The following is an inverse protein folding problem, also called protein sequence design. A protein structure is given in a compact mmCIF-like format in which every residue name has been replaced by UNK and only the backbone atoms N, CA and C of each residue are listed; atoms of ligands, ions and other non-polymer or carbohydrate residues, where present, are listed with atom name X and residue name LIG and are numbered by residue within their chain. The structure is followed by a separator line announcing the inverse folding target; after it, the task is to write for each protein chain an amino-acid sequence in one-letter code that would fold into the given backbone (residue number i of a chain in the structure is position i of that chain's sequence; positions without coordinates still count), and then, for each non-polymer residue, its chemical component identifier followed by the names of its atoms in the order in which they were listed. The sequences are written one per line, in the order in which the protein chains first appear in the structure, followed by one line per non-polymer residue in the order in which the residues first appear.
data_IF_417536268358
#
_entry.id   IF_417536268358
#
_cell.length_a   1.000
_cell.length_b   1.000
_cell.length_c   1.000
_cell.angle_alpha   90.00
_cell.angle_beta   90.00
_cell.angle_gamma   90.00
#
_symmetry.space_group_name_H-M   'P 1'
#
loop_
_entity.id
_entity.type
_entity.pdbx_description
1 polymer ?
#
# COMPACT_ATOMS: atom_id res chain seq x y z
N UNK A 1 -55.13 0.13 -2.91
CA UNK A 1 -53.72 0.45 -3.70
C UNK A 1 -53.66 1.54 -2.87
N UNK A 2 -52.42 1.28 -1.92
CA UNK A 2 -51.23 2.61 -1.46
C UNK A 2 -50.22 1.54 -1.43
N UNK A 3 -49.33 2.03 -1.85
CA UNK A 3 -47.51 1.14 -1.92
C UNK A 3 -46.87 2.02 -1.25
N UNK A 4 -46.30 1.26 0.10
CA UNK A 4 -45.61 1.62 1.37
C UNK A 4 -44.17 1.82 0.77
N UNK A 5 -43.58 3.02 0.12
CA UNK A 5 -42.19 2.95 0.19
C UNK A 5 -41.30 2.92 1.54
N UNK A 6 -40.46 1.47 1.65
CA UNK A 6 -39.66 1.31 2.70
C UNK A 6 -38.13 2.25 2.54
N UNK A 7 -38.26 2.79 3.08
CA UNK A 7 -36.97 3.92 3.28
C UNK A 7 -35.71 2.90 3.45
N UNK A 8 -34.64 2.12 3.13
CA UNK A 8 -33.54 1.90 3.11
C UNK A 8 -32.72 2.71 3.86
N UNK A 9 -32.89 3.27 5.34
CA UNK A 9 -31.81 3.72 5.96
C UNK A 9 -30.57 3.08 5.85
N UNK A 10 -29.40 3.47 5.27
CA UNK A 10 -28.03 3.43 4.99
C UNK A 10 -27.22 3.70 6.27
N UNK A 11 -27.24 2.55 7.03
CA UNK A 11 -26.55 2.60 8.30
C UNK A 11 -25.14 3.29 7.98
N UNK A 12 -24.25 3.95 8.96
CA UNK A 12 -23.13 4.75 9.25
C UNK A 12 -21.78 3.28 9.23
N UNK A 13 -21.36 3.57 7.74
CA UNK A 13 -20.11 2.48 8.07
C UNK A 13 -19.39 2.48 9.21
N UNK A 14 -19.32 2.08 10.69
CA UNK A 14 -18.41 2.20 11.77
C UNK A 14 -17.02 1.39 11.07
N UNK A 15 -16.49 2.10 10.63
CA UNK A 15 -15.02 2.11 10.64
C UNK A 15 -14.24 1.87 11.69
N UNK A 16 -14.14 0.28 12.65
CA UNK A 16 -13.27 0.23 13.26
C UNK A 16 -11.97 0.72 12.99
N UNK A 17 -10.99 1.61 13.28
CA UNK A 17 -9.30 1.78 12.51
C UNK A 17 -9.23 0.75 11.89
N UNK A 18 -8.53 0.56 10.76
CA UNK A 18 -6.99 0.45 10.77
C UNK A 18 -6.17 1.68 11.50
N UNK A 19 -6.01 1.84 12.45
CA UNK A 19 -5.08 2.69 13.29
C UNK A 19 -3.88 2.25 13.66
N UNK A 20 -3.30 1.87 13.30
CA UNK A 20 -1.96 2.12 13.44
C UNK A 20 -1.42 1.95 12.42
N UNK A 21 -1.14 2.96 11.25
CA UNK A 21 -0.04 3.82 11.41
C UNK A 21 -0.39 4.88 10.25
N UNK A 22 -1.04 6.00 11.27
CA UNK A 22 -1.86 7.36 10.84
C UNK A 22 -1.93 8.44 12.31
N UNK A 23 -0.84 8.42 13.08
CA UNK A 23 -0.43 9.28 13.94
C UNK A 23 0.87 9.08 15.17
N UNK A 24 2.04 9.41 14.88
CA UNK A 24 3.01 9.79 15.79
C UNK A 24 4.03 9.85 14.97
N UNK A 25 4.13 11.05 14.00
CA UNK A 25 5.51 11.89 13.77
C UNK A 25 5.33 13.16 14.33
N UNK A 26 5.24 13.62 15.56
CA UNK A 26 5.31 15.37 15.71
C UNK A 26 5.90 16.26 14.84
N UNK A 27 6.78 15.83 14.07
CA UNK A 27 7.94 16.27 13.08
C UNK A 27 7.77 15.63 11.58
N UNK A 28 7.89 16.52 10.60
CA UNK A 28 7.44 16.25 9.23
C UNK A 28 8.76 14.83 8.62
N UNK A 29 8.80 14.18 7.82
CA UNK A 29 9.70 13.66 7.39
C UNK A 29 11.08 14.06 6.75
N UNK A 30 12.16 13.83 7.21
CA UNK A 30 13.14 14.54 6.40
C UNK A 30 13.37 14.21 5.16
N UNK A 31 13.67 15.52 4.50
CA UNK A 31 14.09 15.64 3.26
C UNK A 31 14.82 14.74 2.42
N UNK A 32 14.55 14.35 1.28
CA UNK A 32 16.40 14.16 0.61
C UNK A 32 16.92 15.17 -0.05
N UNK A 33 18.53 14.49 -0.08
CA UNK A 33 18.98 15.70 -1.05
C UNK A 33 18.85 16.89 -2.02
N UNK A 34 18.27 15.94 -2.82
CA UNK A 34 17.40 16.71 -4.25
C UNK A 34 16.26 16.38 -4.57
N UNK A 35 14.81 17.05 -4.18
CA UNK A 35 13.77 17.37 -4.36
C UNK A 35 13.32 17.43 -5.65
N UNK A 36 14.69 17.91 -6.80
CA UNK A 36 14.28 18.29 -8.13
C UNK A 36 14.44 16.91 -9.13
N UNK A 37 15.48 16.20 -8.60
CA UNK A 37 15.80 14.42 -9.16
C UNK A 37 14.71 13.51 -8.51
N UNK A 38 14.43 13.85 -7.34
CA UNK A 38 13.11 12.73 -6.76
C UNK A 38 11.89 13.15 -7.96
N UNK A 39 11.61 14.80 -7.99
CA UNK A 39 10.61 14.85 -9.12
C UNK A 39 10.37 14.46 -10.34
N UNK A 40 11.54 14.65 -10.79
CA UNK A 40 12.11 13.94 -12.23
C UNK A 40 11.70 12.64 -12.77
N UNK A 41 12.00 11.85 -11.72
CA UNK A 41 12.04 10.60 -11.33
C UNK A 41 10.15 9.91 -11.17
N UNK A 42 9.36 10.61 -10.33
CA UNK A 42 7.96 10.80 -10.00
C UNK A 42 7.51 10.70 -11.20
N UNK A 43 7.60 11.90 -12.02
CA UNK A 43 6.88 12.19 -13.28
C UNK A 43 7.47 11.43 -14.32
N UNK A 44 8.30 10.50 -14.25
CA UNK A 44 9.45 9.65 -15.76
C UNK A 44 8.27 8.51 -14.85
N UNK A 45 7.84 7.92 -14.01
CA UNK A 45 7.10 6.77 -14.17
C UNK A 45 6.12 7.35 -13.94
N UNK A 46 5.56 8.11 -13.76
CA UNK A 46 4.06 8.56 -14.59
C UNK A 46 3.78 8.08 -16.38
N UNK A 47 4.72 8.48 -16.76
CA UNK A 47 4.79 8.48 -18.90
C UNK A 47 3.54 8.99 -18.87
N UNK A 48 3.35 10.58 -18.91
CA UNK A 48 2.56 11.53 -18.73
C UNK A 48 2.42 11.68 -20.53
N UNK A 49 1.34 11.45 -21.16
CA UNK A 49 1.02 11.76 -22.74
C UNK A 49 0.34 13.25 -22.52
N UNK A 50 0.89 13.90 -23.96
CA UNK A 50 0.66 15.05 -24.26
C UNK A 50 -1.10 15.54 -23.74
N UNK A 51 -0.98 16.80 -22.78
CA UNK A 51 -2.37 17.48 -22.29
C UNK A 51 -2.81 16.22 -20.87
N UNK A 52 -2.77 15.20 -20.52
CA UNK A 52 -2.66 14.63 -19.43
C UNK A 52 -3.04 15.71 -18.64
N UNK A 53 -3.85 15.76 -17.76
CA UNK A 53 -4.33 16.24 -16.68
C UNK A 53 -4.11 15.96 -15.18
N UNK A 54 -3.04 16.68 -14.41
CA UNK A 54 -2.29 16.34 -13.36
C UNK A 54 -2.86 17.14 -12.25
N UNK A 55 -3.06 16.64 -11.38
CA UNK A 55 -3.22 16.93 -9.92
C UNK A 55 -2.25 16.59 -8.68
N UNK A 56 -1.84 17.71 -7.81
CA UNK A 56 -1.14 17.15 -6.78
C UNK A 56 -2.52 17.58 -5.39
N UNK A 57 -1.91 15.97 -4.39
CA UNK A 57 -2.88 16.26 -3.19
C UNK A 57 -1.65 16.37 -2.09
N UNK A 58 -1.72 17.67 -1.58
CA UNK A 58 -0.61 18.06 -0.63
C UNK A 58 -0.87 18.12 0.81
N UNK A 59 0.08 17.86 1.41
CA UNK A 59 -0.43 18.48 3.18
C UNK A 59 0.94 20.03 3.26
N UNK A 60 0.18 20.89 3.72
CA UNK A 60 0.94 21.88 3.81
C UNK A 60 2.03 22.11 4.71
N UNK A 61 2.76 22.46 4.59
CA UNK A 61 4.23 22.10 5.83
C UNK A 61 5.03 20.59 6.04
N UNK A 62 4.78 19.86 4.88
CA UNK A 62 4.95 18.74 5.27
C UNK A 62 6.13 18.39 4.31
N UNK A 63 6.06 18.99 2.77
CA UNK A 63 7.05 18.54 1.79
C UNK A 63 6.92 19.69 0.73
N UNK A 64 7.09 21.30 1.04
CA UNK A 64 6.30 21.92 0.01
C UNK A 64 7.39 22.37 -0.64
N UNK A 65 8.78 22.11 -0.54
CA UNK A 65 9.61 22.56 -1.64
C UNK A 65 9.48 21.31 -3.14
N UNK A 66 9.26 20.09 -2.39
CA UNK A 66 8.66 19.27 -3.45
C UNK A 66 7.82 19.55 -4.63
N UNK A 67 6.78 20.61 -4.14
CA UNK A 67 5.49 21.01 -4.55
C UNK A 67 6.27 22.06 -6.06
N UNK A 68 7.29 22.52 -5.64
CA UNK A 68 7.52 23.46 -6.63
C UNK A 68 8.31 22.57 -7.44
N UNK A 69 9.02 21.45 -7.48
CA UNK A 69 9.90 20.96 -8.56
C UNK A 69 9.12 19.93 -9.15
N UNK A 70 8.21 19.52 -8.60
CA UNK A 70 7.05 19.05 -9.25
C UNK A 70 5.95 19.45 -10.32
N UNK A 71 5.84 20.72 -9.79
CA UNK A 71 5.25 22.00 -10.97
C UNK A 71 6.54 21.64 -11.93
N UNK A 72 7.59 21.67 -12.03
CA UNK A 72 8.37 22.01 -12.86
C UNK A 72 8.44 20.76 -13.89
N UNK A 73 8.51 19.42 -13.01
CA UNK A 73 8.84 18.33 -13.75
C UNK A 73 7.62 18.03 -14.30
N UNK A 74 5.97 17.86 -14.01
CA UNK A 74 5.08 18.19 -14.77
C UNK A 74 4.81 18.48 -16.38
N UNK A 75 5.61 19.99 -16.56
CA UNK A 75 5.33 20.54 -17.64
C UNK A 75 6.64 20.24 -18.16
N UNK A 76 7.43 19.78 -18.15
CA UNK A 76 8.53 19.04 -18.95
C UNK A 76 8.05 17.87 -19.72
N UNK A 77 7.07 16.71 -18.69
CA UNK A 77 6.76 15.41 -19.06
C UNK A 77 5.56 15.49 -19.93
N UNK A 78 5.26 17.28 -19.97
CA UNK A 78 4.26 17.17 -21.35
C UNK A 78 2.99 17.26 -20.55
N UNK A 79 2.63 17.04 -19.53
CA UNK A 79 1.27 17.15 -18.95
C UNK A 79 1.30 18.79 -18.18
N UNK A 80 -0.91 18.76 -18.49
CA UNK A 80 -1.28 20.10 -18.09
C UNK A 80 -1.30 20.01 -16.54
N UNK A 81 -0.79 20.65 -15.58
CA UNK A 81 -0.95 20.92 -14.55
C UNK A 81 -2.21 21.66 -14.23
N UNK A 82 -3.47 20.97 -13.56
CA UNK A 82 -4.56 21.42 -13.50
C UNK A 82 -4.54 22.61 -12.10
N UNK A 83 -4.00 21.87 -10.99
CA UNK A 83 -3.71 22.76 -9.91
C UNK A 83 -3.69 21.51 -8.79
N UNK A 84 -3.55 22.12 -7.41
CA UNK A 84 -3.12 21.52 -6.37
C UNK A 84 -4.31 21.19 -5.43
N UNK A 85 -4.45 20.60 -4.52
CA UNK A 85 -5.38 20.52 -3.63
C UNK A 85 -4.91 19.93 -2.07
N UNK A 86 -4.78 21.24 -1.22
CA UNK A 86 -4.27 20.86 -0.06
C UNK A 86 -5.48 19.59 0.55
N UNK A 87 -4.55 18.88 1.12
CA UNK A 87 -5.34 17.42 1.69
C UNK A 87 -6.21 17.86 2.94
N UNK A 88 -5.37 18.75 3.62
CA UNK A 88 -5.64 19.28 5.03
C UNK A 88 -5.09 20.64 4.80
N UNK A 89 -6.06 21.45 5.97
CA UNK A 89 -5.70 23.31 6.28
C UNK A 89 -6.03 24.11 5.10
N UNK A 90 -5.58 25.05 5.25
CA UNK A 90 -5.53 26.15 3.98
C UNK A 90 -4.20 26.00 3.07
N UNK A 91 -4.44 26.09 1.75
CA UNK A 91 -3.78 26.26 0.81
C UNK A 91 -2.53 27.62 1.22
N UNK A 92 -1.41 27.78 1.02
CA UNK A 92 -0.72 29.24 1.17
C UNK A 92 -0.74 29.74 -0.11
N UNK A 93 -0.53 31.01 0.53
CA UNK A 93 -0.68 31.94 -0.35
C UNK A 93 -0.08 31.78 -1.95
N UNK A 94 0.74 31.43 -2.23
CA UNK A 94 1.53 30.96 -3.15
C UNK A 94 1.59 29.87 -3.74
N UNK A 95 0.78 29.07 -3.39
CA UNK A 95 -0.44 27.87 -4.44
C UNK A 95 -1.73 28.30 -4.71
N UNK A 96 -2.11 29.29 -4.62
CA UNK A 96 -3.48 29.80 -4.44
C UNK A 96 -3.83 30.01 -6.40
N UNK A 97 -4.59 29.08 -6.89
CA UNK A 97 -5.19 28.90 -8.00
C UNK A 97 -7.16 29.38 -8.20
N UNK A 98 -7.51 29.38 -9.50
CA UNK A 98 -8.90 29.08 -9.16
C UNK A 98 -9.45 27.85 -9.08
N UNK A 99 -8.43 26.33 -9.19
CA UNK A 99 -8.63 25.14 -9.02
C UNK A 99 -8.52 25.20 -7.42
N UNK A 100 -7.54 25.50 -7.08
CA UNK A 100 -7.15 25.16 -5.46
C UNK A 100 -8.23 25.61 -4.99
N UNK A 101 -8.42 27.25 -4.92
CA UNK A 101 -9.93 27.71 -4.15
C UNK A 101 -11.50 26.49 -4.43
N UNK A 102 -11.39 26.09 -5.65
CA UNK A 102 -12.86 25.00 -5.83
C UNK A 102 -12.79 24.13 -5.26
N UNK A 103 -11.71 23.71 -5.03
CA UNK A 103 -11.21 22.31 -4.24
C UNK A 103 -11.48 22.36 -2.83
N UNK A 104 -10.41 23.62 -2.32
CA UNK A 104 -10.08 23.72 -0.89
C UNK A 104 -11.61 23.51 0.04
N UNK A 105 -11.25 22.86 1.10
CA UNK A 105 -12.34 22.34 1.57
C UNK A 105 -13.78 21.40 1.37
N UNK A 106 -13.59 21.20 0.10
CA UNK A 106 -14.61 20.58 -0.40
C UNK A 106 -15.14 18.64 0.19
N UNK A 107 -16.24 18.59 0.78
CA UNK A 107 -16.65 17.29 0.94
C UNK A 107 -16.39 16.29 -0.35
N UNK A 108 -15.69 15.35 -0.27
CA UNK A 108 -15.69 14.14 -1.40
C UNK A 108 -16.06 14.08 -2.11
N UNK A 109 -17.92 14.01 -1.73
CA UNK A 109 -18.81 13.59 -2.96
C UNK A 109 -18.58 15.42 -4.04
N UNK A 110 -18.16 16.27 -3.77
CA UNK A 110 -17.80 17.72 -4.79
C UNK A 110 -16.33 17.03 -5.30
N UNK A 111 -15.62 16.87 -4.35
CA UNK A 111 -14.04 16.20 -5.36
C UNK A 111 -14.07 15.26 -6.26
N UNK A 112 -15.39 14.27 -6.26
CA UNK A 112 -15.68 13.07 -7.37
C UNK A 112 -15.90 13.86 -8.52
N UNK A 113 -16.62 14.74 -8.19
CA UNK A 113 -16.98 15.56 -9.17
C UNK A 113 -16.18 16.11 -10.60
N UNK A 114 -15.33 16.94 -9.38
CA UNK A 114 -13.92 17.83 -10.06
C UNK A 114 -13.01 16.71 -10.58
N UNK A 115 -12.86 15.86 -9.65
CA UNK A 115 -11.91 14.37 -10.17
C UNK A 115 -11.89 13.57 -10.98
N UNK A 116 -13.04 13.61 -11.83
CA UNK A 116 -13.23 12.79 -12.64
C UNK A 116 -13.24 13.04 -13.91
N UNK A 117 -12.39 14.40 -14.20
CA UNK A 117 -11.96 14.91 -15.26
C UNK A 117 -10.18 15.74 -15.05
N UNK A 118 -9.86 14.96 -14.44
CA UNK A 118 -7.53 14.38 -14.24
C UNK A 118 -7.43 13.13 -14.59
N UNK A 119 -6.61 13.39 -15.17
CA UNK A 119 -6.43 11.60 -15.66
C UNK A 119 -5.24 10.99 -14.24
N UNK A 120 -4.08 12.03 -13.59
CA UNK A 120 -3.31 11.72 -12.77
C UNK A 120 -3.40 12.64 -11.53
N UNK A 121 -3.83 12.10 -10.79
CA UNK A 121 -3.53 12.14 -9.60
C UNK A 121 -2.26 11.81 -8.53
N UNK A 122 -1.43 13.04 -7.50
CA UNK A 122 -0.40 12.84 -7.01
C UNK A 122 -0.39 12.73 -5.68
N UNK A 123 -0.40 12.06 -4.90
CA UNK A 123 -0.51 11.75 -3.52
C UNK A 123 0.53 12.45 -2.71
N UNK A 124 1.29 13.68 -2.77
CA UNK A 124 2.37 13.91 -1.94
C UNK A 124 2.75 13.36 -0.19
N UNK A 125 4.44 13.30 0.31
CA UNK A 125 3.90 13.12 1.39
C UNK A 125 3.06 13.32 2.59
N UNK A 126 2.43 12.54 3.71
CA UNK A 126 2.08 12.46 4.39
C UNK A 126 0.22 12.56 3.90
N UNK A 127 -0.18 12.72 2.58
CA UNK A 127 -1.49 12.61 2.40
C UNK A 127 -2.07 11.07 2.52
N UNK A 128 -2.95 11.00 3.09
CA UNK A 128 -3.49 9.67 3.32
C UNK A 128 -4.65 9.32 3.22
N UNK A 129 -5.60 8.07 2.76
CA UNK A 129 -6.99 7.47 2.50
C UNK A 129 -7.95 7.91 3.68
N UNK A 130 -7.45 8.72 4.38
CA UNK A 130 -8.40 9.63 5.45
C UNK A 130 -8.90 10.88 4.56
N UNK A 131 -8.07 11.49 4.13
CA UNK A 131 -8.07 13.15 3.38
C UNK A 131 -9.20 12.92 2.10
N UNK A 132 -10.06 13.79 2.12
CA UNK A 132 -11.66 13.63 1.35
C UNK A 132 -10.75 13.83 -0.58
N UNK A 133 -10.03 14.26 -0.44
CA UNK A 133 -9.02 14.29 -1.85
C UNK A 133 -8.47 12.57 -2.40
N UNK A 134 -7.34 12.40 -1.54
CA UNK A 134 -7.07 10.92 -1.44
C UNK A 134 -8.44 10.08 -1.91
N UNK A 135 -9.62 9.77 -0.71
CA UNK A 135 -10.51 8.67 -0.66
C UNK A 135 -11.54 9.19 -2.21
N UNK A 136 -11.83 10.66 -2.61
CA UNK A 136 -12.51 10.66 -3.61
C UNK A 136 -11.77 10.06 -5.01
N UNK A 137 -10.21 9.98 -5.13
CA UNK A 137 -9.50 9.25 -6.02
C UNK A 137 -9.71 7.65 -5.60
N UNK A 138 -9.52 6.99 -4.67
CA UNK A 138 -9.77 5.93 -4.48
C UNK A 138 -11.02 5.55 -4.79
N UNK A 139 -12.10 6.16 -4.87
CA UNK A 139 -13.62 5.68 -5.40
C UNK A 139 -13.66 5.57 -6.94
N UNK A 140 -12.54 6.73 -7.57
CA UNK A 140 -12.33 6.49 -8.95
C UNK A 140 -11.93 5.45 -9.37
N UNK A 141 -10.71 5.11 -8.86
CA UNK A 141 -9.99 4.00 -9.00
C UNK A 141 -10.83 2.73 -8.81
N UNK A 142 -11.79 2.71 -8.00
CA UNK A 142 -12.70 1.06 -8.26
C UNK A 142 -13.48 1.13 -9.17
N UNK A 143 -13.98 2.10 -9.92
CA UNK A 143 -14.92 2.02 -10.97
C UNK A 143 -13.83 1.63 -12.03
N UNK A 144 -14.69 1.04 -13.07
CA UNK A 144 -14.36 0.56 -14.39
C UNK A 144 -12.73 1.29 -14.88
N UNK A 145 -11.57 0.72 -15.84
CA UNK A 145 -10.21 1.53 -15.92
C UNK A 145 -10.91 2.97 -16.94
N UNK A 146 -12.09 2.80 -17.82
CA UNK A 146 -12.19 3.64 -18.30
C UNK A 146 -10.92 4.22 -19.31
N UNK A 147 -10.81 5.88 -19.15
CA UNK A 147 -9.91 6.97 -19.97
C UNK A 147 -8.12 6.34 -19.49
N UNK A 148 -8.35 5.16 -18.51
CA UNK A 148 -6.98 5.39 -17.65
C UNK A 148 -6.13 6.16 -16.59
N UNK A 149 -7.72 6.42 -15.98
CA UNK A 149 -7.69 7.11 -14.58
C UNK A 149 -6.35 6.60 -13.78
N UNK A 150 -5.91 7.44 -13.02
CA UNK A 150 -4.51 6.55 -12.17
C UNK A 150 -3.81 7.53 -11.10
N UNK A 151 -3.22 7.01 -10.04
CA UNK A 151 -2.78 8.02 -9.48
C UNK A 151 -1.13 7.34 -8.37
N UNK A 152 -0.34 8.41 -8.50
CA UNK A 152 0.92 7.79 -7.77
C UNK A 152 0.70 8.12 -6.55
N UNK A 153 1.05 7.26 -4.99
CA UNK A 153 1.07 7.82 -3.99
C UNK A 153 2.24 7.33 -3.70
N UNK A 154 3.17 8.71 -3.49
CA UNK A 154 4.96 8.88 -2.73
C UNK A 154 4.34 9.20 -1.74
N UNK A 155 4.64 8.17 -0.23
CA UNK A 155 4.14 7.91 0.90
C UNK A 155 5.56 9.09 1.23
N UNK A 156 6.77 8.63 1.11
CA UNK A 156 8.01 9.45 1.86
C UNK A 156 7.76 8.89 3.77
N UNK A 157 7.53 7.72 3.34
CA UNK A 157 7.14 7.25 5.09
C UNK A 157 7.29 5.69 4.66
N UNK A 158 6.71 4.70 5.91
CA UNK A 158 6.77 3.71 6.21
C UNK A 158 7.72 2.81 6.77
N UNK A 159 9.22 3.63 7.17
CA UNK A 159 10.14 2.70 7.76
C UNK A 159 9.62 2.23 9.20
N UNK A 160 10.10 0.88 9.37
CA UNK A 160 9.28 0.12 10.75
C UNK A 160 10.77 -0.40 11.41
N UNK A 161 10.61 -0.27 12.39
CA UNK A 161 11.70 -1.30 13.37
C UNK A 161 11.30 -2.96 13.01
N UNK A 162 12.04 -3.68 13.35
CA UNK A 162 12.43 -5.30 12.91
C UNK A 162 10.82 -5.47 13.72
N UNK A 163 10.23 -5.45 14.95
CA UNK A 163 9.54 -5.50 15.34
C UNK A 163 7.95 -5.27 15.05
N UNK A 164 8.09 -4.45 13.82
CA UNK A 164 6.50 -3.96 12.95
C UNK A 164 6.45 -2.57 13.76
N UNK A 165 6.92 -1.56 14.54
CA UNK A 165 6.73 -0.47 14.92
C UNK A 165 7.07 0.41 14.21
N UNK A 166 6.70 1.70 13.51
CA UNK A 166 6.76 2.56 12.77
C UNK A 166 7.92 3.86 13.56
N UNK A 167 9.02 3.85 12.28
CA UNK A 167 9.89 4.64 12.89
C UNK A 167 9.81 6.17 11.87
N UNK A 168 10.56 6.91 12.66
CA UNK A 168 10.17 8.38 12.22
C UNK A 168 11.76 8.45 10.82
N UNK A 169 11.35 8.90 9.90
CA UNK A 169 11.84 9.30 8.31
C UNK A 169 13.11 10.74 9.18
N UNK A 170 14.23 9.93 9.43
CA UNK A 170 15.39 10.43 9.76
C UNK A 170 16.01 10.88 8.08
N UNK A 171 17.44 11.73 8.21
CA UNK A 171 18.24 11.70 6.95
C UNK A 171 19.02 10.83 6.21
N UNK A 172 18.88 9.61 7.65
CA UNK A 172 19.45 8.38 7.15
C UNK A 172 18.54 7.64 6.29
N UNK A 173 17.24 7.36 6.51
CA UNK A 173 16.39 7.20 5.95
C UNK A 173 16.20 7.37 5.31
N UNK A 174 15.69 9.40 5.13
CA UNK A 174 15.63 9.61 3.80
C UNK A 174 16.48 9.32 2.32
N UNK A 175 17.52 9.59 3.00
CA UNK A 175 18.92 9.06 1.83
C UNK A 175 18.38 7.73 1.22
N UNK A 176 18.69 7.12 2.54
CA UNK A 176 17.76 5.32 1.86
C UNK A 176 16.79 5.49 0.38
N UNK A 177 16.05 6.06 1.09
CA UNK A 177 14.36 6.02 0.35
C UNK A 177 15.27 6.56 -1.23
N UNK A 178 15.80 8.14 -1.08
CA UNK A 178 16.55 8.89 -2.18
C UNK A 178 16.93 7.43 -2.55
N UNK A 179 17.74 6.92 -2.67
CA UNK A 179 19.12 5.86 -3.31
C UNK A 179 17.68 4.97 -3.85
N UNK A 180 16.89 4.44 -3.11
CA UNK A 180 15.84 3.59 -3.83
C UNK A 180 15.15 3.73 -4.39
N UNK A 181 14.50 5.47 -4.83
CA UNK A 181 13.86 5.84 -5.40
C UNK A 181 14.39 6.12 -7.14
N UNK A 182 15.36 6.37 -7.19
CA UNK A 182 16.40 7.03 -8.29
C UNK A 182 17.06 5.94 -8.88
N UNK A 183 17.77 5.28 -7.99
CA UNK A 183 18.66 4.00 -8.43
C UNK A 183 18.02 2.67 -9.22
N UNK A 184 16.67 2.75 -8.65
CA UNK A 184 16.18 1.28 -8.92
C UNK A 184 15.99 1.00 -10.38
N UNK A 185 16.56 0.06 -10.75
CA UNK A 185 15.89 -0.66 -11.91
C UNK A 185 14.85 -1.26 -11.89
N UNK A 186 14.19 -0.57 -12.69
CA UNK A 186 12.31 -0.61 -12.93
C UNK A 186 12.03 -1.66 -13.93
N UNK A 187 12.76 -1.80 -14.88
CA UNK A 187 12.53 -2.85 -16.04
C UNK A 187 13.07 -4.16 -15.30
N UNK A 188 14.05 -4.43 -14.58
CA UNK A 188 14.87 -5.50 -14.14
C UNK A 188 13.46 -6.22 -12.38
N UNK A 189 13.21 -4.86 -11.77
CA UNK A 189 12.55 -5.07 -11.16
C UNK A 189 10.77 -5.70 -11.32
N UNK A 190 10.37 -5.00 -12.59
CA UNK A 190 9.34 -5.18 -12.99
C UNK A 190 9.21 -6.87 -13.91
N UNK A 191 10.49 -7.18 -14.45
CA UNK A 191 11.17 -8.61 -15.40
C UNK A 191 10.74 -9.57 -13.79
N UNK A 192 11.49 -9.13 -12.62
CA UNK A 192 11.11 -10.22 -11.38
C UNK A 192 10.13 -10.16 -10.99
N UNK A 193 9.26 -9.32 -10.69
CA UNK A 193 8.26 -9.38 -10.67
C UNK A 193 6.80 -10.45 -11.34
N UNK A 194 7.36 -10.09 -12.94
CA UNK A 194 6.50 -10.96 -13.80
C UNK A 194 6.67 -12.73 -13.67
N UNK A 195 8.67 -12.65 -13.52
CA UNK A 195 8.94 -14.16 -13.04
C UNK A 195 8.29 -15.20 -12.30
N UNK A 196 8.20 -14.04 -10.61
CA UNK A 196 7.54 -14.73 -9.73
C UNK A 196 5.89 -14.87 -9.56
N UNK A 197 5.38 -13.95 -10.63
CA UNK A 197 3.72 -13.79 -10.93
C UNK A 197 3.43 -15.12 -12.16
N UNK A 198 4.58 -15.32 -12.78
CA UNK A 198 4.43 -16.87 -14.14
C UNK A 198 4.55 -18.04 -12.82
N UNK A 199 5.51 -17.86 -11.93
CA UNK A 199 5.86 -19.23 -11.28
C UNK A 199 4.44 -19.17 -10.08
N UNK A 200 3.92 -18.37 -9.63
CA UNK A 200 2.50 -18.32 -8.24
C UNK A 200 1.62 -19.07 -8.91
N UNK A 201 1.12 -18.71 -10.47
CA UNK A 201 0.44 -19.43 -11.16
C UNK A 201 0.52 -20.89 -11.68
N UNK A 202 1.44 -21.26 -11.62
CA UNK A 202 1.99 -22.28 -11.43
C UNK A 202 1.36 -23.43 -10.69
N UNK A 203 2.13 -23.17 -9.86
CA UNK A 203 2.23 -24.42 -8.31
C UNK A 203 2.09 -22.76 -6.88
N UNK A 204 1.79 -24.31 -6.04
CA UNK A 204 1.10 -23.55 -4.94
C UNK A 204 2.65 -23.00 -3.95
N UNK A 205 2.25 -21.22 -3.13
CA UNK A 205 3.41 -20.83 -2.66
C UNK A 205 3.02 -21.46 -1.21
N UNK A 206 4.28 -21.81 -0.54
CA UNK A 206 4.54 -22.32 0.90
C UNK A 206 5.26 -21.11 1.09
N UNK A 207 4.65 -20.80 2.65
CA UNK A 207 5.68 -19.63 3.29
C UNK A 207 6.21 -20.03 4.78
N UNK A 208 7.84 -20.21 5.19
CA UNK A 208 7.89 -21.11 6.67
C UNK A 208 8.79 -19.80 6.99
N UNK A 209 8.53 -20.05 8.67
CA UNK A 209 9.81 -18.77 9.39
C UNK A 209 10.31 -19.97 10.20
N UNK A 210 11.63 -19.89 10.81
CA UNK A 210 11.93 -20.31 11.83
C UNK A 210 10.74 -19.95 13.58
N UNK A 211 10.29 -19.19 13.56
CA UNK A 211 9.16 -19.28 13.98
C UNK A 211 7.69 -20.31 14.41
N UNK A 212 8.08 -21.08 13.29
CA UNK A 212 7.10 -22.25 13.03
C UNK A 212 5.69 -21.42 12.12
N UNK A 213 6.05 -20.59 11.43
CA UNK A 213 5.11 -20.20 10.41
C UNK A 213 5.32 -21.42 9.00
N UNK A 214 4.41 -22.37 8.91
CA UNK A 214 4.39 -22.68 7.94
C UNK A 214 2.59 -23.23 7.25
N UNK A 215 2.78 -22.28 5.75
CA UNK A 215 1.03 -21.90 5.31
C UNK A 215 1.63 -21.90 3.91
N UNK A 216 0.47 -22.71 2.90
CA UNK A 216 0.11 -23.22 1.97
C UNK A 216 -0.97 -22.57 1.47
N UNK A 217 -0.77 -21.95 -0.22
CA UNK A 217 -2.09 -21.39 -0.60
C UNK A 217 -2.12 -21.50 -2.10
N UNK A 218 -3.09 -21.13 -3.37
CA UNK A 218 -2.63 -21.15 -4.90
C UNK A 218 -3.65 -19.78 -4.92
N UNK A 219 -3.22 -19.34 -6.00
CA UNK A 219 -3.66 -17.88 -6.47
C UNK A 219 -4.80 -18.27 -8.04
N UNK A 220 -4.24 -19.22 -9.06
CA UNK A 220 -4.87 -19.60 -9.97
C UNK A 220 -4.90 -17.93 -10.89
N UNK A 221 -6.17 -17.86 -11.01
CA UNK A 221 -6.28 -16.31 -12.07
C UNK A 221 -6.10 -15.75 -11.20
N UNK A 222 -6.24 -15.30 -10.38
CA UNK A 222 -6.36 -14.01 -9.02
C UNK A 222 -5.59 -12.70 -9.88
N UNK A 223 -5.90 -11.77 -9.52
CA UNK A 223 -5.37 -10.47 -9.68
C UNK A 223 -4.52 -10.04 -8.80
N UNK A 224 -3.04 -10.16 -9.60
CA UNK A 224 -1.98 -9.93 -9.14
C UNK A 224 -1.54 -8.33 -9.06
N UNK A 225 -1.35 -7.67 -8.22
CA UNK A 225 -0.19 -6.29 -8.45
C UNK A 225 0.97 -6.61 -8.24
N UNK A 226 1.45 -5.55 -9.17
CA UNK A 226 2.62 -5.15 -8.87
C UNK A 226 3.26 -3.81 -8.97
N UNK A 227 3.87 -3.80 -7.80
CA UNK A 227 4.10 -1.77 -7.56
C UNK A 227 5.70 -2.22 -8.20
N UNK A 228 5.72 -2.00 -9.58
CA UNK A 228 6.82 -2.04 -10.45
C UNK A 228 7.19 -1.01 -10.79
N UNK A 229 6.61 0.44 -10.54
CA UNK A 229 6.91 1.82 -10.78
C UNK A 229 6.57 2.08 -12.18
N UNK A 230 5.98 1.44 -12.81
CA UNK A 230 4.92 1.91 -14.37
C UNK A 230 3.63 2.31 -13.68
N UNK A 231 4.07 3.86 -13.94
CA UNK A 231 2.51 4.62 -13.53
C UNK A 231 2.03 5.15 -14.91
N UNK A 232 1.48 4.15 -16.21
CA UNK A 232 1.57 4.63 -17.09
C UNK A 232 -0.07 4.36 -17.33
N UNK A 233 -0.72 5.10 -18.55
CA UNK A 233 -2.41 5.38 -18.62
C UNK A 233 -2.61 4.01 -19.71
N UNK A 234 -1.44 3.53 -20.45
CA UNK A 234 -1.88 2.07 -20.50
C UNK A 234 -1.63 0.50 -19.99
N UNK A 235 -0.66 0.51 -18.68
CA UNK A 235 -0.87 -0.01 -17.46
C UNK A 235 -2.07 0.30 -16.63
N UNK A 236 -2.87 1.66 -16.67
CA UNK A 236 -3.91 2.04 -15.71
C UNK A 236 -5.32 1.14 -16.57
N UNK A 237 -4.65 1.40 -17.98
CA UNK A 237 -6.36 0.80 -19.03
C UNK A 237 -6.33 -0.71 -18.39
N UNK A 238 -5.41 -1.20 -18.42
CA UNK A 238 -5.39 -2.92 -18.15
C UNK A 238 -5.66 -2.97 -16.68
N UNK A 239 -5.56 -2.34 -15.81
CA UNK A 239 -5.73 -2.75 -14.10
C UNK A 239 -6.58 -2.78 -14.08
N UNK A 240 -7.05 -4.38 -12.89
CA UNK A 240 -8.19 -4.87 -12.63
C UNK A 240 -8.93 -4.66 -11.66
N UNK A 241 -8.08 -3.83 -10.65
CA UNK A 241 -8.39 -3.30 -9.28
C UNK A 241 -7.71 -2.16 -9.45
N UNK A 242 -7.97 -1.53 -7.84
CA UNK A 242 -7.50 -0.30 -7.57
C UNK A 242 -6.46 -0.05 -7.41
N UNK A 243 -5.34 -1.09 -6.77
CA UNK A 243 -4.03 -1.24 -6.40
C UNK A 243 -3.15 -1.32 -7.69
N UNK A 244 -3.75 -1.39 -9.20
CA UNK A 244 -3.36 -1.45 -10.16
C UNK A 244 -3.24 -0.31 -11.02
N UNK A 245 -4.10 0.30 -10.24
CA UNK A 245 -4.19 2.19 -10.83
C UNK A 245 -3.24 2.51 -9.68
N UNK A 246 -2.75 2.28 -8.80
CA UNK A 246 -2.59 3.53 -7.66
C UNK A 246 -0.68 2.94 -7.64
N UNK A 247 -0.08 3.84 -7.98
CA UNK A 247 1.32 3.19 -8.13
C UNK A 247 2.13 3.76 -6.60
N UNK A 248 2.44 3.12 -6.00
CA UNK A 248 3.49 3.45 -5.09
C UNK A 248 5.01 3.74 -5.26
N UNK A 249 5.60 5.07 -5.03
CA UNK A 249 6.89 5.05 -4.72
C UNK A 249 7.76 5.50 -3.79
N UNK A 250 9.12 4.51 -3.41
CA UNK A 250 9.82 3.61 -4.21
C UNK A 250 8.82 2.28 -4.01
N UNK A 251 9.03 1.66 -5.81
CA UNK A 251 8.26 0.70 -6.03
C UNK A 251 8.84 -0.86 -5.54
N UNK A 252 8.34 -2.25 -5.30
CA UNK A 252 8.97 -2.98 -4.73
C UNK A 252 8.14 -4.07 -4.55
N UNK A 253 6.60 -4.27 -3.66
CA UNK A 253 6.09 -5.01 -4.00
C UNK A 253 5.31 -6.07 -5.06
N UNK A 254 5.25 -6.99 -4.80
CA UNK A 254 4.11 -7.99 -5.50
C UNK A 254 3.16 -8.33 -4.53
N UNK A 255 1.52 -8.11 -4.80
CA UNK A 255 0.72 -8.60 -3.98
C UNK A 255 -0.23 -9.04 -4.13
N UNK A 256 -0.86 -10.05 -4.12
CA UNK A 256 -1.91 -11.45 -4.16
C UNK A 256 -3.02 -11.33 -3.21
N UNK A 257 -4.67 -11.44 -3.17
CA UNK A 257 -5.39 -12.13 -2.24
C UNK A 257 -5.64 -13.49 -2.93
N UNK A 258 -4.86 -14.82 -2.19
CA UNK A 258 -5.01 -15.49 -2.38
C UNK A 258 -6.45 -16.91 -2.86
N UNK A 259 -6.55 -17.49 -3.38
CA UNK A 259 -8.09 -18.83 -3.41
C UNK A 259 -8.28 -18.67 -2.12
N UNK A 260 -9.40 -18.37 -1.19
CA UNK A 260 -9.41 -18.11 0.10
C UNK A 260 -9.55 -19.94 0.52
N UNK A 261 -10.00 -20.47 0.07
CA UNK A 261 -10.60 -22.11 0.69
C UNK A 261 -8.89 -22.95 -0.15
N UNK A 262 -7.90 -22.50 -0.24
CA UNK A 262 -6.52 -22.86 -1.13
C UNK A 262 -5.67 -22.49 0.24
N UNK A 263 -6.14 -21.88 1.33
CA UNK A 263 -4.94 -21.30 2.34
C UNK A 263 -5.23 -22.70 3.50
N UNK A 264 -4.26 -23.24 3.50
CA UNK A 264 -3.82 -23.96 5.01
C UNK A 264 -2.38 -24.05 5.40
N UNK A 265 -2.78 -24.11 6.78
CA UNK A 265 -1.77 -24.49 7.37
C UNK A 265 -1.57 -23.47 9.08
N UNK A 266 -0.51 -22.50 9.11
CA UNK A 266 -0.48 -21.78 10.40
C UNK A 266 0.57 -20.72 10.12
N UNK A 267 0.16 -20.07 10.90
CA UNK A 267 1.42 -18.42 10.84
C UNK A 267 1.43 -18.67 12.68
N UNK A 268 3.01 -18.20 12.52
CA UNK A 268 3.32 -17.85 14.07
C UNK A 268 4.10 -16.12 13.64
N UNK A 269 2.73 -15.08 14.06
CA UNK A 269 2.26 -14.04 13.80
C UNK A 269 4.31 -13.38 14.64
N UNK A 270 4.89 -12.41 14.46
CA UNK A 270 5.78 -11.34 14.84
C UNK A 270 5.21 -10.72 16.67
N UNK A 271 5.92 -11.06 17.46
CA UNK A 271 5.34 -10.46 18.90
C UNK A 271 5.09 -8.82 18.98
N UNK A 272 3.44 -8.74 19.72
CA UNK A 272 3.62 -7.19 18.93
C UNK A 272 2.15 -6.94 19.63
N UNK A 273 1.39 -5.88 18.93
CA UNK A 273 0.01 -5.30 20.04
C UNK A 273 -1.22 -6.06 19.34
N UNK A 274 -1.96 -6.42 20.05
CA UNK A 274 -3.23 -6.87 19.71
C UNK A 274 -4.35 -6.08 20.64
N UNK A 275 -5.35 -5.82 20.09
CA UNK A 275 -6.45 -5.37 20.72
C UNK A 275 -6.08 -4.26 22.19
N UNK A 276 -5.31 -3.30 22.03
CA UNK A 276 -4.33 -2.55 22.49
C UNK A 276 -3.50 -3.29 23.42
N UNK A 277 -3.31 -4.66 23.92
CA UNK A 277 -2.68 -5.59 24.55
C UNK A 277 -1.40 -6.04 24.12
N UNK A 278 0.04 -5.92 24.84
CA UNK A 278 1.17 -6.93 24.02
C UNK A 278 1.08 -8.25 24.33
N UNK A 279 1.36 -8.92 23.54
CA UNK A 279 0.42 -10.27 22.67
C UNK A 279 2.05 -11.20 22.45
N UNK A 280 3.00 -12.08 22.88
CA UNK A 280 3.59 -12.93 22.47
C UNK A 280 3.20 -14.28 22.05
N UNK A 281 4.45 -14.60 20.98
CA UNK A 281 4.79 -16.18 20.77
C UNK A 281 2.76 -16.33 20.06
N UNK A 282 2.64 -16.11 18.99
CA UNK A 282 1.20 -15.79 18.45
C UNK A 282 1.06 -17.38 17.40
N UNK A 283 0.20 -18.10 17.25
CA UNK A 283 0.21 -19.25 16.06
C UNK A 283 -0.82 -18.90 16.28
N UNK A 284 -1.38 -18.75 14.14
CA UNK A 284 -2.91 -18.79 14.17
C UNK A 284 -2.86 -19.78 13.24
N UNK A 285 -4.11 -21.13 13.51
CA UNK A 285 -4.12 -22.22 12.64
C UNK A 285 -5.15 -21.95 11.08
N UNK A 286 -4.89 -21.67 10.06
CA UNK A 286 -6.05 -21.80 8.91
C UNK A 286 -6.00 -23.09 8.26
N UNK A 287 -7.91 -23.19 8.14
CA UNK A 287 -7.92 -23.92 6.97
C UNK A 287 -8.95 -23.33 6.36
N UNK A 288 -9.39 -23.64 4.97
CA UNK A 288 -9.62 -22.92 3.70
C UNK A 288 -9.65 -21.25 3.86
N UNK A 289 -8.75 -20.99 4.56
CA UNK A 289 -8.16 -19.54 4.77
C UNK A 289 -8.97 -18.52 5.58
N UNK A 290 -9.49 -19.47 6.82
CA UNK A 290 -10.14 -19.15 8.28
C UNK A 290 -9.31 -19.57 9.40
N UNK A 291 -9.18 -18.74 10.49
CA UNK A 291 -8.72 -19.02 11.56
C UNK A 291 -10.26 -20.00 11.88
N UNK A 292 -9.40 -21.03 12.27
CA UNK A 292 -10.23 -22.19 12.96
C UNK A 292 -9.40 -21.87 14.89
N UNK A 293 -8.13 -21.68 15.14
CA UNK A 293 -8.25 -21.83 16.26
C UNK A 293 -6.67 -20.81 16.37
N UNK A 294 -6.29 -20.48 17.34
CA UNK A 294 -4.85 -19.82 17.70
C UNK A 294 -4.22 -20.03 19.40
N UNK A 295 -3.02 -20.28 19.55
CA UNK A 295 -2.28 -19.86 20.60
C UNK A 295 -1.72 -18.85 20.57
N UNK A 296 -1.39 -18.41 22.52
CA UNK A 296 -0.15 -17.26 22.78
C UNK A 296 0.38 -17.32 23.93
N UNK A 297 1.69 -17.71 24.34
CA UNK A 297 2.36 -17.72 25.25
C UNK A 297 1.48 -16.54 26.29
N UNK A 298 1.65 -15.65 26.13
CA UNK A 298 0.92 -14.65 26.77
C UNK A 298 0.02 -13.36 26.25
N UNK A 299 -1.16 -12.89 26.32
CA UNK A 299 -1.88 -11.85 25.64
C UNK A 299 -2.94 -11.93 24.81
N UNK A 300 -3.32 -13.17 24.95
CA UNK A 300 -4.40 -13.86 24.30
C UNK A 300 -5.76 -13.22 24.39
N UNK A 301 -5.96 -12.43 25.37
CA UNK A 301 -7.35 -11.67 25.60
C UNK A 301 -7.34 -10.60 24.88
N UNK A 302 -6.32 -10.06 24.25
CA UNK A 302 -6.38 -8.82 23.29
C UNK A 302 -6.50 -9.16 21.76
N UNK A 303 -6.18 -10.26 21.26
CA UNK A 303 -6.17 -11.32 20.20
C UNK A 303 -7.78 -11.42 20.29
N UNK A 304 -8.34 -12.01 20.84
CA UNK A 304 -9.70 -12.17 21.45
C UNK A 304 -10.91 -11.32 20.99
N UNK A 305 -10.22 -9.70 21.77
CA UNK A 305 -10.87 -8.97 21.67
C UNK A 305 -10.77 -8.28 20.30
N UNK A 306 -9.97 -8.20 19.41
CA UNK A 306 -9.70 -7.58 18.26
C UNK A 306 -9.92 -8.49 17.46
N UNK A 307 -10.24 -9.84 17.13
CA UNK A 307 -10.99 -10.65 16.21
C UNK A 307 -12.11 -10.75 16.76
N UNK A 308 -12.90 -10.26 18.21
CA UNK A 308 -14.06 -10.19 18.19
C UNK A 308 -14.43 -8.79 17.59
N UNK A 309 -13.75 -7.54 17.75
CA UNK A 309 -14.38 -6.42 17.04
C UNK A 309 -14.19 -5.77 15.42
N UNK A 310 -13.14 -6.95 14.55
CA UNK A 310 -12.90 -7.02 13.60
C UNK A 310 -14.20 -8.02 12.57
N UNK A 311 -14.62 -9.01 13.46
CA UNK A 311 -15.99 -9.97 12.94
C UNK A 311 -15.18 -10.72 11.91
N UNK A 312 -15.96 -11.09 11.37
CA UNK A 312 -15.52 -12.08 10.37
C UNK A 312 -14.72 -11.98 9.59
N UNK A 313 -14.34 -11.00 9.09
CA UNK A 313 -13.28 -10.69 8.06
C UNK A 313 -11.58 -10.98 8.68
N UNK A 314 -11.63 -10.28 9.97
CA UNK A 314 -10.55 -10.69 11.14
C UNK A 314 -9.62 -11.85 11.31
N UNK A 315 -10.92 -12.64 11.06
CA UNK A 315 -10.66 -14.57 10.83
C UNK A 315 -10.74 -14.90 9.73
N UNK A 316 -10.17 -14.00 8.54
CA UNK A 316 -9.78 -14.35 6.96
C UNK A 316 -8.59 -14.01 6.87
N UNK A 317 -7.75 -14.88 6.34
CA UNK A 317 -6.42 -14.62 5.42
C UNK A 317 -6.68 -13.51 4.65
N UNK A 318 -6.06 -12.57 4.33
CA UNK A 318 -6.03 -11.59 3.24
C UNK A 318 -4.97 -11.63 2.09
N UNK A 319 -4.35 -11.45 1.99
CA UNK A 319 -3.09 -10.81 1.49
C UNK A 319 -1.57 -11.77 1.74
N UNK A 320 -0.98 -11.92 0.20
CA UNK A 320 0.37 -12.32 0.41
C UNK A 320 1.03 -11.38 -0.41
N UNK A 321 1.88 -10.39 -0.10
CA UNK A 321 2.84 -10.02 -0.60
C UNK A 321 3.91 -10.10 -0.07
N UNK A 322 5.40 -9.85 -1.19
CA UNK A 322 6.57 -10.23 -1.04
C UNK A 322 6.96 -9.37 -1.98
N UNK A 323 8.30 -8.22 -0.72
CA UNK A 323 9.27 -7.33 -1.74
C UNK A 323 10.07 -7.65 -2.31
N UNK A 324 10.12 -7.08 -3.49
CA UNK A 324 10.99 -7.46 -4.49
C UNK A 324 11.98 -6.47 -4.64
N UNK A 325 12.28 -5.42 -4.73
CA UNK A 325 12.68 -4.20 -4.41
C UNK A 325 14.74 -4.39 -3.81
N UNK A 326 15.83 -4.37 -4.49
CA UNK A 326 17.18 -4.76 -3.80
C UNK A 326 17.61 -3.59 -2.97
N UNK A 327 16.90 -2.40 -3.63
CA UNK A 327 17.99 -1.07 -2.82
C UNK A 327 17.38 -1.02 -1.47
N UNK A 328 15.48 -1.53 -1.10
CA UNK A 328 14.93 -1.32 0.05
C UNK A 328 15.20 -2.47 0.55
N UNK A 329 15.79 -3.73 0.51
CA UNK A 329 16.46 -4.47 1.21
C UNK A 329 16.56 -4.17 2.35
N UNK A 330 16.43 -5.00 4.03
CA UNK A 330 16.49 -4.77 5.48
C UNK A 330 18.14 -4.36 5.33
N UNK A 331 18.40 -3.27 5.62
CA UNK A 331 20.10 -2.85 6.01
C UNK A 331 20.93 -4.37 6.67
N UNK A 332 21.55 -4.70 5.76
CA UNK A 332 22.87 -6.40 6.72
C UNK A 332 23.92 -5.93 7.84
N UNK A 333 23.99 -4.62 7.76
CA UNK A 333 24.80 -3.46 8.47
C UNK A 333 24.24 -2.26 9.49
N UNK A 334 24.79 -2.24 10.53
CA UNK A 334 24.17 -1.26 11.52
C UNK A 334 22.57 -1.39 12.05
N UNK A 335 22.13 -0.47 12.31
CA UNK A 335 20.90 -0.94 12.84
C UNK A 335 20.02 -1.55 12.00
N UNK A 336 19.05 -2.36 11.92
CA UNK A 336 18.50 -3.44 11.07
C UNK A 336 16.78 -2.97 11.03
N UNK A 337 15.99 -2.17 10.14
CA UNK A 337 14.75 -1.65 10.39
C UNK A 337 14.22 -2.24 8.50
N UNK A 338 13.05 -2.44 8.58
CA UNK A 338 11.99 -2.85 7.66
C UNK A 338 11.46 -1.40 6.69
N UNK A 339 12.67 -1.70 5.19
CA UNK A 339 12.35 -0.10 4.51
C UNK A 339 10.81 0.03 3.76
N UNK A 340 10.44 1.21 4.03
CA UNK A 340 8.81 1.18 2.60
C UNK A 340 8.20 0.27 2.89
N UNK A 341 6.91 0.16 3.65
CA UNK A 341 5.93 -0.78 3.94
C UNK A 341 6.37 -2.39 3.87
N UNK A 342 7.63 -2.91 3.97
CA UNK A 342 8.37 -4.40 3.33
C UNK A 342 8.36 -4.37 2.01
N UNK A 343 8.61 -3.43 1.30
CA UNK A 343 9.01 -3.55 -0.17
C UNK A 343 10.00 -3.84 -0.64
N UNK A 344 11.09 -4.00 0.19
CA UNK A 344 12.46 -4.25 0.42
C UNK A 344 12.25 -5.83 0.05
N UNK A 345 13.25 -6.46 -0.79
CA UNK A 345 13.45 -7.80 -1.51
C UNK A 345 13.63 -8.90 -0.03
N UNK A 346 12.98 -9.41 -0.28
CA UNK A 346 12.76 -10.74 0.99
C UNK A 346 11.88 -10.54 2.07
N UNK A 347 11.19 -9.54 1.95
CA UNK A 347 10.49 -9.02 3.23
C UNK A 347 9.13 -9.50 2.61
N UNK A 348 8.18 -10.58 3.31
CA UNK A 348 7.06 -11.29 3.41
C UNK A 348 6.06 -10.31 3.79
N UNK A 349 4.77 -10.18 4.11
CA UNK A 349 3.57 -9.63 4.19
C UNK A 349 2.56 -11.04 4.14
N UNK A 350 2.09 -11.47 5.50
CA UNK A 350 0.81 -11.92 5.46
C UNK A 350 -0.53 -11.36 6.45
N UNK A 351 -1.32 -10.85 5.92
CA UNK A 351 -1.85 -10.30 6.38
C UNK A 351 -3.91 -10.87 6.76
N UNK A 352 -4.28 -10.52 7.48
CA UNK A 352 -6.18 -10.52 8.07
C UNK A 352 -6.59 -9.89 7.25
N UNK A 353 -8.05 -10.00 7.11
CA UNK A 353 -8.88 -9.36 7.11
C UNK A 353 -9.56 -9.05 5.22
N UNK A 354 -10.11 -7.48 5.28
CA UNK A 354 -10.60 -7.68 3.80
C UNK A 354 -10.15 -7.58 3.27
N UNK A 355 -10.01 -8.50 1.80
CA UNK A 355 -9.41 -8.49 0.53
C UNK A 355 -9.84 -7.87 -0.48
N UNK A 356 -10.98 -7.06 -0.69
CA UNK A 356 -11.75 -6.51 -1.79
C UNK A 356 -11.05 -5.58 -2.70
N UNK A 357 -10.06 -4.89 -2.25
CA UNK A 357 -9.19 -4.22 -2.63
C UNK A 357 -8.04 -4.80 -3.82
N UNK A 358 -7.72 -6.25 -3.48
CA UNK A 358 -6.93 -7.10 -4.14
C UNK A 358 -7.91 -8.05 -5.16
N UNK A 359 -9.25 -7.65 -5.54
CA UNK A 359 -10.05 -8.68 -6.05
C UNK A 359 -10.15 -9.93 -5.32
N UNK A 360 -10.31 -9.87 -3.92
CA UNK A 360 -10.72 -11.12 -3.10
C UNK A 360 -12.27 -10.76 -2.76
N UNK A 361 -12.58 -12.23 -2.22
CA UNK A 361 -14.11 -12.22 -1.42
C UNK A 361 -14.51 -11.95 -0.27
N UNK A 362 -13.34 -11.99 0.66
CA UNK A 362 -13.46 -11.33 1.82
C UNK A 362 -13.63 -9.68 2.04
N UNK A 363 -15.11 -9.28 3.16
CA UNK A 363 -15.52 -8.79 3.38
C UNK A 363 -15.69 -8.12 4.72
N UNK A 364 -15.37 -6.66 5.59
CA UNK A 364 -15.54 -6.36 7.12
C UNK A 364 -14.93 -5.44 7.39
N UNK A 365 -13.99 -4.55 6.50
CA UNK A 365 -13.54 -3.50 6.67
C UNK A 365 -12.15 -3.77 7.68
N UNK A 366 -12.04 -4.69 8.60
CA UNK A 366 -10.86 -4.89 9.20
C UNK A 366 -9.72 -5.32 8.27
N UNK A 367 -8.65 -4.45 8.55
CA UNK A 367 -7.28 -5.02 7.95
C UNK A 367 -5.99 -5.33 8.91
N UNK A 368 -4.81 -6.34 8.43
CA UNK A 368 -3.69 -6.59 9.53
C UNK A 368 -2.70 -6.67 8.74
N UNK A 369 -2.03 -5.93 8.67
CA UNK A 369 -0.37 -6.16 8.30
C UNK A 369 0.63 -6.66 9.17
N UNK A 370 1.13 -7.33 8.61
CA UNK A 370 2.50 -8.30 9.64
C UNK A 370 3.67 -8.39 8.73
N UNK A 371 5.00 -8.22 9.30
CA UNK A 371 6.29 -8.16 8.49
C UNK A 371 6.43 -9.25 9.02
N UNK A 372 7.35 -10.71 7.81
CA UNK A 372 8.06 -11.33 8.29
C UNK A 372 9.42 -11.09 7.51
N UNK A 373 10.44 -11.10 8.21
CA UNK A 373 11.94 -10.75 7.56
C UNK A 373 12.60 -11.66 7.56
N UNK A 374 12.32 -12.89 8.09
CA UNK A 374 13.15 -14.08 8.04
C UNK A 374 12.18 -15.23 7.03
N UNK A 375 11.15 -14.97 6.57
CA UNK A 375 10.51 -16.06 5.49
C UNK A 375 11.27 -16.93 5.04
N UNK A 376 11.01 -18.09 4.29
CA UNK A 376 10.94 -18.77 3.29
C UNK A 376 10.17 -19.00 2.34
N UNK A 377 10.27 -18.60 1.18
CA UNK A 377 9.16 -19.10 0.43
C UNK A 377 9.78 -19.90 -0.68
N UNK A 378 8.65 -20.75 -1.22
CA UNK A 378 9.05 -21.68 -1.96
C UNK A 378 7.46 -21.40 -2.93
N UNK A 379 8.28 -21.78 -4.55
CA UNK A 379 7.30 -22.39 -5.43
C UNK A 379 6.98 -23.39 -6.32
N UNK A 380 6.01 -24.13 -6.11
CA UNK A 380 6.75 -25.47 -6.46
C UNK A 380 7.81 -26.34 -6.18
N UNK A 381 8.20 -26.29 -5.11
CA UNK A 381 9.77 -26.33 -4.50
C UNK A 381 11.07 -25.75 -4.84
N UNK A 382 10.88 -24.62 -5.51
CA UNK A 382 11.58 -24.06 -6.15
C UNK A 382 11.98 -22.34 -4.80
N UNK A 383 13.34 -22.17 -4.52
CA UNK A 383 13.29 -21.23 -3.95
C UNK A 383 13.21 -19.99 -3.88
N UNK A 384 12.54 -18.68 -3.43
CA UNK A 384 12.48 -17.74 -4.21
C UNK A 384 13.12 -16.88 -3.31
N UNK A 385 12.94 -16.96 -1.87
CA UNK A 385 13.21 -16.37 -0.82
C UNK A 385 13.68 -17.42 0.66
N UNK A 386 15.31 -17.23 1.01
CA UNK A 386 15.53 -17.99 1.82
C UNK A 386 15.64 -17.49 3.73
N UNK A 387 15.52 -17.35 4.14
CA UNK A 387 15.59 -16.34 5.54
C UNK A 387 15.48 -15.13 5.21
N UNK A 388 14.57 -14.49 4.63
CA UNK A 388 14.34 -12.74 4.53
C UNK A 388 14.90 -12.44 3.45
N UNK A 389 16.15 -13.39 2.37
CA UNK A 389 17.23 -13.48 1.52
C UNK A 389 16.83 -13.77 0.27
N UNK A 390 16.50 -13.09 -0.84
CA UNK A 390 16.61 -13.52 -2.18
C UNK A 390 17.97 -14.33 -3.11
N UNK A 391 17.02 -15.13 -3.32
CA UNK A 391 18.31 -16.59 -3.92
C UNK A 391 19.19 -15.32 -4.73
N UNK A 392 19.92 -15.61 -5.15
CA UNK A 392 21.20 -14.97 -6.00
C UNK A 392 20.93 -15.50 -7.74
#
# INVERSE_FOLDING_TARGET
MRHGLVALALLPVLQLPAQAVAARADAPPAPPKDWGEVARVVVERMQLLAGERVVLVVVPGVADDLVEEMLRAVRRGGGELVGLIPARGIAPQKWRSDFTRLTEQKPRQQLIEILRNVDVGVMLPGATVGDPAYDAFQWLLQRPAGRGVRTIHFHWAGAYSIDGEPIPVDPDVAEFYERALLDTDYEALADSQRRFESAMRKAPVRVTTPAGTDITFRIGNRVVTRQDGDASQGRAREGRTLIDREVELPAGAIRVAPIEESVEGKIAFPDGVWGGVSVRGLVMYFARGRVTHFTATSGRDGVEQELAAGGDAARSFREFALGLNPLLAIPTSGHRWIPYYGYGAGVVRLSLGDNRELGGKVKGAYVRWNFFTDATVEVGGDVWVRDGMMGR
#
